data_IF_259878202827
#
_entry.id   IF_259878202827
#
_cell.length_a   1.000
_cell.length_b   1.000
_cell.length_c   1.000
_cell.angle_alpha   90.00
_cell.angle_beta   90.00
_cell.angle_gamma   90.00
#
_symmetry.space_group_name_H-M   'P 1'
#
loop_
_entity.id
_entity.type
_entity.pdbx_description
1 polymer ?
#
# COMPACT_ATOMS: atom_id res chain seq x y z
N UNK A 1 -24.44 34.70 -7.16
CA UNK A 1 -24.09 33.75 -5.77
C UNK A 1 -23.24 33.04 -5.64
N UNK A 2 -22.42 33.07 -4.59
CA UNK A 2 -20.89 31.87 -4.69
C UNK A 2 -21.54 31.02 -3.42
N UNK A 3 -21.86 29.92 -4.03
CA UNK A 3 -21.67 28.74 -3.41
C UNK A 3 -20.54 27.82 -3.08
N UNK A 4 -19.46 28.62 -2.67
CA UNK A 4 -18.29 28.57 -2.25
C UNK A 4 -17.86 27.93 -0.83
N UNK A 5 -18.77 28.58 0.33
CA UNK A 5 -18.66 28.16 1.54
C UNK A 5 -19.42 27.23 2.37
N UNK A 6 -20.19 26.53 1.81
CA UNK A 6 -20.84 25.92 2.38
C UNK A 6 -20.40 24.11 1.98
N UNK A 7 -19.80 24.29 1.26
CA UNK A 7 -19.47 22.88 0.69
C UNK A 7 -18.43 22.47 1.61
N UNK A 8 -17.23 23.09 1.93
CA UNK A 8 -16.31 22.98 2.63
C UNK A 8 -16.12 22.63 3.96
N UNK A 9 -17.73 23.25 4.82
CA UNK A 9 -17.89 22.40 6.04
C UNK A 9 -18.17 21.09 6.17
N UNK A 10 -18.66 20.58 5.28
CA UNK A 10 -19.76 19.36 5.10
C UNK A 10 -18.44 18.15 4.71
N UNK A 11 -17.47 18.89 3.94
CA UNK A 11 -16.67 17.74 4.21
C UNK A 11 -15.51 17.66 5.08
N UNK A 12 -15.51 18.67 5.65
CA UNK A 12 -14.98 18.33 6.62
C UNK A 12 -15.14 17.38 7.91
N UNK A 13 -16.56 17.20 8.32
CA UNK A 13 -17.20 17.01 9.23
C UNK A 13 -17.60 15.22 8.49
N UNK A 14 -17.20 14.83 7.38
CA UNK A 14 -17.39 13.57 6.64
C UNK A 14 -16.80 12.40 7.74
N UNK A 15 -17.92 11.74 7.85
CA UNK A 15 -16.91 9.96 7.88
C UNK A 15 -16.01 9.43 7.15
N UNK A 16 -14.43 9.42 7.84
CA UNK A 16 -13.66 9.00 7.13
C UNK A 16 -12.93 7.64 7.76
N UNK A 17 -12.93 6.27 7.35
CA UNK A 17 -12.44 5.24 7.97
C UNK A 17 -10.92 4.99 7.20
N UNK A 18 -10.03 4.71 7.82
CA UNK A 18 -8.66 4.81 7.70
C UNK A 18 -7.98 2.87 8.19
N UNK A 19 -8.37 1.83 7.55
CA UNK A 19 -8.50 0.99 7.40
C UNK A 19 -6.76 0.75 7.32
N UNK A 20 -5.88 0.23 8.52
CA UNK A 20 -4.83 -0.04 9.09
C UNK A 20 -4.12 1.27 9.40
N UNK A 21 -5.07 2.05 10.29
CA UNK A 21 -4.37 3.80 10.83
C UNK A 21 -3.26 3.30 11.65
N UNK A 22 -3.16 2.50 12.04
CA UNK A 22 -1.56 2.02 13.22
C UNK A 22 -0.18 1.94 12.05
N UNK A 23 -0.17 1.81 10.71
CA UNK A 23 0.89 1.56 9.84
C UNK A 23 1.51 2.54 9.42
N UNK A 24 2.39 2.39 8.79
CA UNK A 24 3.45 3.36 8.33
C UNK A 24 2.35 4.40 7.56
N UNK A 25 1.74 3.88 6.64
CA UNK A 25 1.12 4.69 5.47
C UNK A 25 -0.01 5.24 5.94
N UNK A 26 -1.19 4.67 6.92
CA UNK A 26 -1.86 4.23 7.54
C UNK A 26 -2.40 5.62 8.63
N UNK A 27 -0.91 5.89 9.44
CA UNK A 27 -0.80 6.66 10.18
C UNK A 27 -0.35 8.10 10.10
N UNK A 28 0.53 8.38 8.76
CA UNK A 28 0.65 8.91 8.50
C UNK A 28 -0.15 10.07 7.07
N UNK A 29 -1.48 9.54 6.84
CA UNK A 29 -2.65 9.55 6.41
C UNK A 29 -3.68 10.01 7.58
N UNK A 30 -3.99 9.09 8.63
CA UNK A 30 -4.51 10.08 9.88
C UNK A 30 -4.19 11.02 10.35
N UNK A 31 -2.81 11.33 10.37
CA UNK A 31 -1.59 12.56 11.16
C UNK A 31 -2.46 13.41 10.24
N UNK A 32 -2.23 13.44 9.11
CA UNK A 32 -2.47 14.20 7.94
C UNK A 32 -4.25 14.60 7.70
N UNK A 33 -4.85 14.24 7.85
CA UNK A 33 -6.23 14.17 8.03
C UNK A 33 -6.57 15.32 9.84
N UNK A 34 -5.92 14.65 10.37
CA UNK A 34 -6.04 15.62 11.70
C UNK A 34 -5.44 17.05 11.46
N UNK A 35 -4.32 16.98 10.85
CA UNK A 35 -3.39 18.33 10.75
C UNK A 35 -4.16 19.13 9.91
N UNK A 36 -5.32 19.18 8.89
CA UNK A 36 -5.92 19.77 7.91
C UNK A 36 -7.38 19.93 8.72
N UNK A 37 -7.54 19.36 9.53
CA UNK A 37 -8.74 19.94 10.87
C UNK A 37 -10.09 18.71 10.19
N UNK A 38 -9.79 17.39 9.74
CA UNK A 38 -10.99 16.67 9.66
C UNK A 38 -10.88 15.69 11.21
N UNK A 39 -11.91 15.88 11.73
CA UNK A 39 -12.54 15.13 13.22
C UNK A 39 -13.25 13.72 13.36
N UNK A 40 -13.48 13.35 12.32
CA UNK A 40 -15.14 12.57 12.19
C UNK A 40 -13.75 10.88 11.73
N UNK A 41 -12.84 10.89 12.38
CA UNK A 41 -11.81 9.72 11.53
C UNK A 41 -12.61 8.65 12.49
N UNK A 42 -12.09 7.98 11.72
CA UNK A 42 -12.71 6.08 12.23
C UNK A 42 -11.40 4.86 11.95
N UNK A 43 -11.02 4.22 12.97
CA UNK A 43 -9.70 3.70 12.78
C UNK A 43 -10.32 2.52 13.76
N UNK A 44 -9.72 1.05 13.50
CA UNK A 44 -9.98 -0.24 13.98
C UNK A 44 -8.65 -1.12 14.36
N UNK A 45 -8.59 -1.58 15.00
CA UNK A 45 -7.11 -2.04 15.13
C UNK A 45 -7.30 -3.60 14.66
N UNK A 46 -6.61 -4.46 14.32
CA UNK A 46 -6.57 -5.98 13.81
C UNK A 46 -7.59 -6.63 14.75
N UNK A 47 -7.33 -6.76 16.20
CA UNK A 47 -8.16 -7.13 17.02
C UNK A 47 -9.48 -6.49 17.23
N UNK A 48 -9.88 -5.23 17.30
CA UNK A 48 -11.08 -5.18 16.80
C UNK A 48 -12.12 -5.67 15.61
N UNK A 49 -11.23 -5.34 14.80
CA UNK A 49 -11.85 -5.61 12.91
C UNK A 49 -10.93 -6.34 12.24
N UNK A 50 -11.03 -7.52 12.48
CA UNK A 50 -10.13 -8.51 11.13
C UNK A 50 -11.05 -8.06 10.10
N UNK A 51 -10.30 -7.31 8.85
CA UNK A 51 -10.21 -7.27 7.80
C UNK A 51 -10.25 -8.69 6.71
N UNK A 52 -9.82 -9.84 7.34
CA UNK A 52 -10.57 -10.88 6.78
C UNK A 52 -11.83 -11.71 6.71
N UNK A 53 -12.42 -11.26 8.38
CA UNK A 53 -13.73 -11.84 8.47
C UNK A 53 -14.94 -10.58 7.63
N UNK A 54 -15.54 -11.21 6.48
CA UNK A 54 -15.91 -10.64 5.50
C UNK A 54 -17.36 -9.72 6.47
N UNK A 55 -17.94 -11.05 7.70
CA UNK A 55 -18.88 -10.65 8.50
C UNK A 55 -18.82 -10.08 9.31
N UNK A 56 -17.83 -9.56 10.02
CA UNK A 56 -17.50 -8.57 11.13
C UNK A 56 -16.93 -7.48 9.97
N UNK A 57 -16.46 -7.22 9.02
CA UNK A 57 -16.29 -6.29 7.79
C UNK A 57 -17.70 -5.41 7.50
N UNK A 58 -18.31 -6.20 6.93
CA UNK A 58 -19.90 -5.95 7.04
C UNK A 58 -20.74 -5.46 8.17
N UNK A 59 -20.68 -6.35 9.21
CA UNK A 59 -20.94 -5.46 10.30
C UNK A 59 -21.07 -4.07 10.85
N UNK A 60 -19.28 -3.93 10.95
CA UNK A 60 -18.70 -2.60 10.65
C UNK A 60 -19.04 -1.48 9.98
N UNK A 61 -19.32 -1.63 8.48
CA UNK A 61 -19.93 -0.58 7.57
C UNK A 61 -21.67 -0.38 7.90
N UNK A 62 -22.19 -1.58 8.57
CA UNK A 62 -23.94 -1.17 8.78
C UNK A 62 -23.52 -0.71 9.60
N UNK A 63 -22.92 -0.37 10.74
CA UNK A 63 -22.67 0.57 11.85
C UNK A 63 -22.19 1.94 11.58
N UNK A 64 -21.16 2.05 10.89
CA UNK A 64 -20.23 3.44 11.13
C UNK A 64 -20.44 4.17 9.77
N UNK A 65 -21.29 3.69 8.56
CA UNK A 65 -21.59 4.06 7.57
C UNK A 65 -20.14 5.35 7.07
N UNK A 66 -19.39 4.88 6.72
CA UNK A 66 -18.06 5.71 6.26
C UNK A 66 -18.39 6.03 5.23
N UNK A 67 -18.42 7.96 4.74
CA UNK A 67 -18.79 8.58 3.91
C UNK A 67 -17.04 8.18 2.72
N UNK A 68 -16.07 8.16 2.80
CA UNK A 68 -14.40 8.22 2.78
C UNK A 68 -13.73 6.88 3.50
N UNK A 69 -13.09 5.92 2.41
CA UNK A 69 -12.61 4.97 3.00
C UNK A 69 -10.99 5.07 2.39
N UNK A 70 -10.15 4.95 3.54
CA UNK A 70 -8.82 4.68 2.75
C UNK A 70 -8.24 3.35 2.96
N UNK A 71 -7.85 2.70 2.30
CA UNK A 71 -7.66 1.21 2.68
C UNK A 71 -5.89 1.21 1.94
N UNK A 72 -5.18 1.38 3.43
CA UNK A 72 -3.97 1.18 3.93
C UNK A 72 -3.34 0.13 4.64
N UNK A 73 -4.61 -0.78 4.99
CA UNK A 73 -4.03 -2.30 5.44
C UNK A 73 -4.05 -3.09 4.49
N UNK A 74 -2.60 -3.91 4.45
CA UNK A 74 -2.44 -5.27 3.60
C UNK A 74 -1.48 -6.42 4.63
N UNK A 75 -1.86 -7.48 4.17
CA UNK A 75 -0.51 -8.44 4.58
C UNK A 75 0.37 -8.07 3.71
N UNK A 76 1.69 -7.26 4.48
CA UNK A 76 2.86 -7.13 3.57
C UNK A 76 3.83 -7.83 4.36
N UNK A 77 5.38 -7.34 3.61
CA UNK A 77 6.68 -8.47 4.50
C UNK A 77 7.46 -7.53 3.68
N UNK A 78 9.01 -8.54 3.88
CA UNK A 78 10.01 -8.56 2.93
C UNK A 78 10.03 -9.24 1.87
N UNK A 79 10.81 -9.44 1.22
CA UNK A 79 11.26 -10.67 -0.10
C UNK A 79 11.16 -11.85 0.80
N UNK A 80 11.74 -11.97 1.69
CA UNK A 80 12.06 -13.30 2.12
C UNK A 80 11.05 -13.92 2.45
N UNK A 81 9.92 -13.28 3.53
CA UNK A 81 8.72 -13.12 4.11
C UNK A 81 7.63 -13.79 2.52
N UNK A 82 7.28 -13.13 1.46
CA UNK A 82 7.05 -12.93 0.19
C UNK A 82 7.12 -14.68 -0.75
N UNK A 83 8.66 -15.13 -0.02
CA UNK A 83 9.12 -16.28 -0.83
C UNK A 83 8.74 -17.32 -0.36
N UNK A 84 8.62 -17.28 1.37
CA UNK A 84 7.79 -18.30 1.97
C UNK A 84 6.39 -18.39 2.68
N UNK A 85 6.00 -17.28 2.33
CA UNK A 85 4.26 -16.89 2.51
C UNK A 85 4.03 -16.80 1.68
N UNK A 86 4.24 -17.02 0.33
CA UNK A 86 3.51 -17.27 -1.21
C UNK A 86 1.76 -17.30 -0.94
N UNK A 87 1.19 -18.35 -0.08
CA UNK A 87 -0.26 -18.72 -0.08
C UNK A 87 -0.83 -17.17 0.63
N UNK A 88 -0.05 -17.26 1.82
CA UNK A 88 -0.70 -15.98 2.77
C UNK A 88 -0.67 -15.09 1.82
N UNK A 89 0.11 -14.85 1.36
CA UNK A 89 0.41 -13.05 0.27
C UNK A 89 -0.50 -12.86 -0.83
N UNK A 90 -1.02 -13.98 -1.34
CA UNK A 90 -1.79 -13.65 -2.11
C UNK A 90 -3.38 -13.99 -1.67
N UNK A 91 -3.78 -14.96 -0.26
CA UNK A 91 -4.89 -15.05 -0.51
C UNK A 91 -5.81 -13.93 0.62
N UNK A 92 -4.63 -14.09 1.39
CA UNK A 92 -4.94 -12.88 3.05
C UNK A 92 -5.37 -10.98 2.35
N UNK A 93 -4.51 -10.73 0.88
CA UNK A 93 -5.03 -9.42 0.51
C UNK A 93 -5.75 -9.52 -0.53
N UNK A 94 -5.90 -10.74 -1.26
CA UNK A 94 -7.03 -10.60 -1.87
C UNK A 94 -8.69 -10.66 -0.73
N UNK A 95 -8.42 -11.55 -0.06
CA UNK A 95 -9.70 -11.62 1.12
C UNK A 95 -9.65 -9.80 1.42
N UNK A 96 -8.63 -9.58 1.96
CA UNK A 96 -8.79 -8.45 2.65
C UNK A 96 -9.56 -6.83 1.86
N UNK A 97 -9.20 -6.88 0.69
CA UNK A 97 -9.45 -5.72 -0.38
C UNK A 97 -10.45 -6.40 -0.84
N UNK A 98 -11.77 -7.24 -0.79
CA UNK A 98 -12.68 -7.76 -1.72
C UNK A 98 -13.88 -7.26 -0.55
N UNK A 99 -13.49 -7.49 0.50
CA UNK A 99 -14.05 -7.29 1.84
C UNK A 99 -14.45 -6.14 1.82
N UNK A 100 -13.26 -4.95 1.61
CA UNK A 100 -13.31 -3.37 2.07
C UNK A 100 -14.08 -3.18 1.07
N UNK A 101 -13.75 -3.15 -0.31
CA UNK A 101 -14.11 -2.66 -1.49
C UNK A 101 -15.81 -2.96 -1.64
N UNK A 102 -15.63 -4.21 -1.21
CA UNK A 102 -17.53 -4.73 -1.87
C UNK A 102 -18.04 -4.18 -0.50
N UNK A 103 -17.95 -3.97 0.52
CA UNK A 103 -19.04 -2.82 1.72
C UNK A 103 -18.60 -1.72 1.10
N UNK A 104 -17.41 -1.33 0.72
CA UNK A 104 -17.68 0.02 0.69
C UNK A 104 -18.93 0.83 -0.93
N UNK A 105 -18.83 -0.41 -1.64
CA UNK A 105 -19.70 -0.01 -2.76
C UNK A 105 -21.44 -0.48 -2.14
N UNK A 106 -21.28 -1.79 -1.44
CA UNK A 106 -22.66 -2.00 -1.03
C UNK A 106 -23.20 -0.67 0.20
N UNK A 107 -22.56 0.11 0.62
CA UNK A 107 -23.11 1.11 1.58
C UNK A 107 -22.68 2.99 0.97
N UNK A 108 -22.06 2.71 -0.42
CA UNK A 108 -22.30 3.87 -1.43
C UNK A 108 -21.03 4.79 -1.13
N UNK A 109 -19.79 4.14 -0.12
CA UNK A 109 -18.80 5.25 -0.20
C UNK A 109 -18.57 5.81 -1.13
N UNK A 110 -18.61 7.40 -1.01
CA UNK A 110 -18.45 8.20 -1.73
C UNK A 110 -16.97 8.26 -2.85
N UNK A 111 -16.09 8.07 -1.90
CA UNK A 111 -14.65 7.30 -2.62
C UNK A 111 -13.78 6.56 -1.63
N UNK A 112 -13.39 6.00 -2.29
CA UNK A 112 -11.91 5.11 -1.92
C UNK A 112 -10.78 5.28 -2.23
N UNK A 113 -9.76 5.29 -1.91
CA UNK A 113 -8.19 5.09 -2.44
C UNK A 113 -8.02 3.74 -1.65
N UNK A 114 -7.08 2.92 -2.92
CA UNK A 114 -6.86 1.44 -2.46
C UNK A 114 -5.43 1.71 -2.92
N UNK A 115 -4.51 1.37 -1.57
CA UNK A 115 -2.78 1.16 -2.08
C UNK A 115 -2.61 0.20 -2.90
N UNK A 116 -2.28 0.44 -3.77
CA UNK A 116 -1.75 -0.33 -5.12
C UNK A 116 0.30 -0.95 -4.54
N UNK A 117 0.92 -0.81 -5.35
CA UNK A 117 2.53 -1.45 -5.15
C UNK A 117 3.00 -0.77 -6.43
N UNK A 118 4.17 -0.62 -6.70
CA UNK A 118 4.92 -0.57 -7.90
C UNK A 118 5.38 -2.05 -8.40
N UNK A 119 5.50 -2.81 -7.09
CA UNK A 119 5.59 -4.04 -7.62
C UNK A 119 4.31 -5.19 -8.76
N UNK A 120 3.81 -4.47 -8.64
CA UNK A 120 2.42 -4.97 -10.29
C UNK A 120 3.18 -5.01 -11.30
N UNK A 121 4.14 -3.67 -11.71
CA UNK A 121 4.84 -3.76 -12.85
C UNK A 121 5.73 -4.84 -13.23
N UNK A 122 5.91 -4.99 -14.57
CA UNK A 122 6.75 -6.35 -14.60
C UNK A 122 8.50 -5.78 -14.48
N UNK A 123 8.47 -7.14 -14.36
CA UNK A 123 10.33 -7.17 -13.71
C UNK A 123 10.94 -6.31 -14.24
N UNK A 124 11.33 -6.49 -15.39
CA UNK A 124 11.77 -5.94 -16.71
C UNK A 124 11.62 -4.50 -17.62
N UNK A 125 10.27 -3.91 -16.48
CA UNK A 125 9.97 -2.76 -17.28
C UNK A 125 10.80 -1.78 -17.32
N UNK A 126 10.70 -0.96 -18.66
CA UNK A 126 12.14 0.18 -19.11
C UNK A 126 11.77 1.39 -18.00
N UNK A 127 12.44 2.31 -18.06
CA UNK A 127 12.12 3.31 -16.55
C UNK A 127 12.85 4.34 -17.30
N UNK A 128 11.45 5.75 -17.15
CA UNK A 128 10.98 5.37 -16.03
C UNK A 128 9.44 4.82 -16.72
N UNK A 129 9.07 4.08 -15.83
CA UNK A 129 7.78 3.50 -15.61
C UNK A 129 6.96 3.56 -16.12
N UNK A 130 5.96 3.43 -17.45
CA UNK A 130 4.23 3.72 -17.47
C UNK A 130 3.71 3.01 -16.73
N UNK A 131 2.13 3.62 -16.97
CA UNK A 131 0.84 2.55 -16.57
C UNK A 131 0.55 1.80 -17.10
N UNK A 132 1.11 1.95 -18.38
CA UNK A 132 0.46 1.56 -19.67
C UNK A 132 1.33 0.01 -20.22
N UNK A 133 2.19 0.04 -19.00
CA UNK A 133 3.31 -1.58 -19.15
C UNK A 133 2.59 -2.42 -18.15
N UNK A 134 1.43 -2.41 -17.58
CA UNK A 134 0.79 -2.90 -16.51
C UNK A 134 0.41 -4.52 -17.14
N UNK A 135 0.69 -5.97 -16.88
CA UNK A 135 0.32 -6.94 -17.26
C UNK A 135 0.90 -7.27 -18.72
N UNK A 136 1.92 -6.39 -19.32
CA UNK A 136 2.77 -6.75 -20.27
C UNK A 136 4.13 -7.82 -20.59
N UNK A 137 4.45 -8.24 -19.17
CA UNK A 137 5.36 -9.06 -19.43
C UNK A 137 5.58 -9.52 -18.07
N UNK A 138 5.98 -10.92 -17.41
CA UNK A 138 5.99 -11.68 -16.21
C UNK A 138 6.88 -10.32 -14.81
N UNK A 139 6.03 -10.84 -14.05
CA UNK A 139 6.20 -10.04 -12.61
C UNK A 139 7.64 -10.72 -11.83
N UNK A 140 8.16 -9.99 -10.93
CA UNK A 140 9.02 -10.23 -10.25
C UNK A 140 8.85 -11.54 -9.12
N UNK A 141 8.87 -12.56 -9.51
CA UNK A 141 8.45 -14.05 -10.04
C UNK A 141 8.76 -13.95 -7.56
N UNK A 142 9.62 -13.29 -6.61
CA UNK A 142 9.55 -13.51 -5.34
C UNK A 142 8.54 -13.01 -4.56
N UNK A 143 7.73 -12.06 -5.24
CA UNK A 143 6.34 -11.14 -4.32
C UNK A 143 5.43 -11.43 -5.77
N UNK A 144 5.49 -12.40 -6.31
CA UNK A 144 4.15 -12.90 -7.72
C UNK A 144 3.13 -12.43 -7.18
N UNK A 145 3.16 -13.17 -6.21
CA UNK A 145 1.53 -13.27 -5.72
C UNK A 145 1.26 -12.20 -5.00
N UNK A 146 2.01 -11.66 -4.27
CA UNK A 146 1.49 -10.09 -3.48
C UNK A 146 1.02 -9.28 -4.95
N UNK A 147 1.88 -9.13 -5.97
CA UNK A 147 1.77 -7.93 -6.77
C UNK A 147 0.19 -8.44 -7.66
N UNK A 148 -0.36 -9.94 -7.82
CA UNK A 148 -1.38 -10.54 -8.29
C UNK A 148 -2.56 -10.04 -7.50
N UNK A 149 -2.39 -9.84 -6.12
CA UNK A 149 -3.41 -9.82 -5.24
C UNK A 149 -3.53 -8.09 -5.52
N UNK A 150 -2.54 -7.50 -5.43
CA UNK A 150 -2.69 -5.68 -5.80
C UNK A 150 -3.47 -5.34 -7.20
N UNK A 151 -2.37 -5.95 -7.86
CA UNK A 151 -3.42 -5.71 -9.65
C UNK A 151 -4.74 -6.41 -9.32
N UNK A 152 -4.94 -7.21 -9.19
CA UNK A 152 -6.76 -7.85 -8.56
C UNK A 152 -7.10 -6.71 -7.97
N UNK A 153 -7.32 -5.96 -7.02
CA UNK A 153 -7.56 -4.71 -5.83
C UNK A 153 -7.59 -3.63 -6.87
N UNK A 154 -6.19 -3.00 -7.78
CA UNK A 154 -6.54 -2.01 -8.56
C UNK A 154 -7.42 -2.24 -10.03
N UNK A 155 -7.89 -3.40 -10.47
CA UNK A 155 -8.69 -3.85 -11.28
C UNK A 155 -9.89 -4.05 -10.94
N UNK A 156 -10.11 -4.21 -9.55
CA UNK A 156 -11.92 -4.13 -8.83
C UNK A 156 -11.90 -2.45 -8.66
N UNK A 157 -11.20 -1.93 -8.47
CA UNK A 157 -11.42 -0.29 -8.20
C UNK A 157 -11.85 0.29 -9.66
N UNK A 158 -11.23 -0.33 -10.95
CA UNK A 158 -11.20 0.23 -12.14
C UNK A 158 -12.79 -0.40 -12.83
N UNK A 159 -13.13 -1.60 -12.09
CA UNK A 159 -14.41 -1.97 -12.80
C UNK A 159 -15.43 -1.60 -11.83
N UNK A 160 -15.56 -1.42 -10.80
CA UNK A 160 -16.69 -0.64 -10.28
C UNK A 160 -16.85 0.80 -10.48
N UNK A 161 -15.75 0.98 -11.00
CA UNK A 161 -15.80 2.89 -11.78
C UNK A 161 -16.55 2.88 -12.96
N UNK A 162 -16.18 1.78 -14.25
CA UNK A 162 -16.37 1.73 -15.21
C UNK A 162 -18.32 1.03 -15.16
N UNK A 163 -18.29 0.19 -14.25
CA UNK A 163 -19.95 -0.37 -14.92
C UNK A 163 -20.73 0.19 -13.90
N UNK A 164 -20.32 0.78 -12.46
CA UNK A 164 -21.02 1.65 -11.89
C UNK A 164 -20.92 2.80 -11.12
N UNK A 165 -20.18 3.83 -11.76
CA UNK A 165 -19.86 5.15 -11.41
C UNK A 165 -19.37 5.26 -10.48
N UNK A 166 -18.57 4.73 -9.27
CA UNK A 166 -18.04 5.17 -8.12
C UNK A 166 -16.56 5.71 -8.68
N UNK A 167 -16.11 6.12 -7.34
CA UNK A 167 -15.04 6.86 -7.42
C UNK A 167 -14.10 6.71 -6.60
N UNK A 168 -13.56 5.42 -7.34
CA UNK A 168 -12.71 4.90 -6.71
C UNK A 168 -11.45 5.18 -6.91
N UNK A 169 -9.77 5.05 -6.40
CA UNK A 169 -8.81 5.82 -7.09
C UNK A 169 -8.03 4.51 -6.18
N UNK A 170 -7.21 3.52 -7.29
CA UNK A 170 -5.09 3.12 -7.06
C UNK A 170 -4.39 3.80 -6.82
N UNK A 171 -3.76 3.98 -5.60
CA UNK A 171 -1.96 4.38 -5.91
C UNK A 171 -0.92 3.58 -5.70
N UNK A 172 0.52 3.86 -6.31
CA UNK A 172 1.18 2.93 -6.51
C UNK A 172 2.33 3.72 -5.57
N UNK A 173 2.38 3.08 -4.51
CA UNK A 173 3.49 3.80 -3.96
C UNK A 173 4.40 3.19 -3.86
N UNK A 174 5.86 4.13 -3.69
CA UNK A 174 7.28 3.29 -4.22
C UNK A 174 7.45 2.34 -3.04
N UNK A 175 8.96 2.37 -2.21
CA UNK A 175 9.24 2.10 -1.16
C UNK A 175 9.24 3.32 -0.11
N UNK A 176 8.44 2.79 0.68
CA UNK A 176 7.68 3.95 2.37
C UNK A 176 8.81 3.28 2.75
N UNK A 177 9.14 4.72 3.76
CA UNK A 177 9.79 4.49 5.13
C UNK A 177 9.11 5.93 6.45
N UNK A 178 9.48 5.18 6.99
CA UNK A 178 9.31 6.60 8.18
C UNK A 178 8.52 6.19 9.87
N UNK A 179 8.34 6.79 10.72
CA UNK A 179 7.59 6.34 11.49
C UNK A 179 6.39 5.28 11.73
N UNK A 180 6.19 4.51 12.64
CA UNK A 180 5.42 3.33 12.69
C UNK A 180 5.41 2.39 11.43
N UNK A 181 7.10 2.31 11.02
CA UNK A 181 6.92 1.26 10.05
C UNK A 181 7.42 -0.28 10.81
N UNK A 182 7.72 -1.23 10.23
CA UNK A 182 7.96 -2.54 10.80
C UNK A 182 9.01 -2.63 10.47
N UNK A 183 9.73 -2.43 12.03
CA UNK A 183 11.42 -2.26 11.86
C UNK A 183 12.26 -4.22 12.81
N UNK A 184 10.62 -5.22 12.31
CA UNK A 184 11.10 -6.73 12.48
C UNK A 184 12.54 -7.30 11.57
N UNK A 185 13.39 -7.36 12.12
CA UNK A 185 14.87 -8.14 10.95
C UNK A 185 14.16 -8.88 9.50
N UNK A 186 13.13 -9.71 10.00
CA UNK A 186 12.83 -10.94 9.38
C UNK A 186 11.60 -10.53 8.76
N UNK A 187 10.41 -9.54 8.77
CA UNK A 187 9.30 -8.90 8.34
C UNK A 187 9.56 -8.20 7.62
N UNK A 188 10.18 -7.20 8.11
CA UNK A 188 10.62 -5.81 7.39
C UNK A 188 10.59 -5.61 6.19
N UNK A 189 9.90 -4.78 5.09
CA UNK A 189 10.71 -4.57 3.79
C UNK A 189 12.06 -3.72 3.73
N UNK A 190 12.19 -2.87 4.12
CA UNK A 190 13.91 -2.46 4.24
C UNK A 190 14.46 -2.04 5.62
N UNK A 191 15.61 -2.25 5.61
CA UNK A 191 16.09 -2.42 6.82
C UNK A 191 16.24 -0.52 6.66
N UNK A 192 16.40 0.47 7.65
CA UNK A 192 16.70 1.35 7.68
C UNK A 192 17.75 2.24 7.59
N UNK A 193 18.89 1.75 6.65
CA UNK A 193 19.65 2.76 6.76
C UNK A 193 19.90 4.10 6.58
N UNK A 194 20.00 4.75 8.16
CA UNK A 194 19.97 6.34 8.29
C UNK A 194 19.90 6.96 10.00
N UNK A 195 19.95 5.69 10.74
CA UNK A 195 20.28 6.10 12.24
C UNK A 195 21.40 5.42 12.68
N UNK A 196 22.51 6.32 12.79
CA UNK A 196 23.80 5.84 12.55
C UNK A 196 24.66 5.56 13.96
N UNK A 197 23.52 5.65 15.32
CA UNK A 197 24.15 5.15 16.31
C UNK A 197 23.53 3.49 17.23
N UNK A 198 22.79 3.29 16.52
CA UNK A 198 22.53 1.82 16.91
C UNK A 198 22.25 0.99 15.90
N UNK A 199 21.58 0.79 14.67
CA UNK A 199 21.19 0.14 13.60
C UNK A 199 22.40 -0.59 13.16
N UNK A 200 23.85 -0.04 12.78
CA UNK A 200 24.80 -0.65 12.55
C UNK A 200 25.07 -1.91 12.64
N UNK A 201 24.96 -2.03 14.23
CA UNK A 201 25.31 -3.52 14.64
C UNK A 201 24.28 -4.61 14.56
N UNK A 202 23.05 -4.25 14.13
CA UNK A 202 21.79 -5.47 13.79
C UNK A 202 21.42 -5.34 12.52
N UNK A 203 22.29 -4.88 11.27
CA UNK A 203 21.92 -4.89 10.11
C UNK A 203 23.39 -6.10 9.66
N UNK A 204 23.72 -6.46 10.65
CA UNK A 204 24.55 -7.58 9.60
C UNK A 204 24.15 -8.88 9.79
N UNK A 205 23.88 -9.31 8.53
CA UNK A 205 23.40 -10.72 8.05
C UNK A 205 24.62 -11.60 8.97
N UNK A 206 23.88 -12.44 10.25
CA UNK A 206 24.54 -13.52 10.61
C UNK A 206 23.94 -14.44 9.63
N UNK A 207 25.21 -14.75 9.08
CA UNK A 207 24.50 -16.38 8.50
C UNK A 207 24.86 -16.91 9.36
N UNK A 208 23.48 -18.00 9.14
CA UNK A 208 23.80 -19.09 10.11
C UNK A 208 25.33 -20.29 9.86
N UNK A 209 25.70 -19.76 10.86
CA UNK A 209 26.87 -21.03 11.10
C UNK A 209 26.07 -22.41 11.14
N UNK A 210 26.29 -23.28 9.91
CA UNK A 210 26.08 -24.48 10.74
C UNK A 210 24.84 -25.65 11.53
N UNK A 211 24.00 -25.33 10.64
CA UNK A 211 22.57 -26.05 10.99
C UNK A 211 22.19 -26.89 10.11
N UNK A 212 21.77 -27.92 9.89
CA UNK A 212 20.72 -28.40 8.95
C UNK A 212 19.60 -27.55 8.12
N UNK A 213 19.45 -26.92 6.71
CA UNK A 213 18.63 -26.52 6.22
C UNK A 213 17.09 -27.29 6.12
N UNK A 214 16.35 -26.92 6.91
CA UNK A 214 14.95 -27.59 6.87
C UNK A 214 14.22 -26.78 5.72
N UNK A 215 14.90 -26.55 4.62
CA UNK A 215 14.10 -26.06 3.35
C UNK A 215 13.81 -26.48 2.41
N UNK A 216 12.77 -26.47 1.47
CA UNK A 216 12.02 -27.51 0.41
C UNK A 216 13.74 -27.07 -0.46
N UNK A 217 13.51 -27.80 -1.32
CA UNK A 217 14.54 -27.65 -2.42
C UNK A 217 14.46 -26.36 -3.33
N UNK A 218 15.40 -25.30 -3.41
CA UNK A 218 14.94 -24.05 -4.29
C UNK A 218 15.60 -24.50 -5.97
N UNK A 219 14.47 -23.88 -6.36
CA UNK A 219 14.33 -24.31 -8.00
C UNK A 219 15.14 -23.32 -8.28
N UNK A 220 16.37 -24.03 -8.59
CA UNK A 220 17.51 -23.35 -9.55
C UNK A 220 17.11 -22.65 -10.82
N UNK A 221 17.01 -21.33 -10.68
CA UNK A 221 16.85 -20.35 -12.03
C UNK A 221 18.46 -20.58 -12.49
N UNK A 222 18.66 -20.93 -13.34
CA UNK A 222 20.17 -21.21 -14.46
C UNK A 222 19.98 -19.36 -14.42
N UNK A 223 20.61 -18.38 -14.19
CA UNK A 223 21.53 -16.95 -14.69
C UNK A 223 22.05 -17.27 -15.65
N UNK A 224 21.49 -16.99 -16.73
CA UNK A 224 22.24 -17.09 -17.87
C UNK A 224 22.48 -15.15 -18.03
N UNK A 225 23.50 -15.18 -17.91
CA UNK A 225 24.42 -13.48 -17.79
C UNK A 225 24.74 -12.70 -16.69
N UNK A 226 25.92 -12.40 -16.72
CA UNK A 226 26.66 -12.19 -15.97
C UNK A 226 26.03 -10.16 -15.69
N UNK A 227 25.78 -9.84 -14.56
CA UNK A 227 25.61 -8.95 -14.21
C UNK A 227 26.73 -8.53 -12.51
N UNK A 228 27.16 -7.67 -12.73
CA UNK A 228 27.87 -6.61 -11.91
C UNK A 228 26.83 -5.35 -11.35
N UNK A 229 27.24 -5.97 -9.87
CA UNK A 229 26.18 -5.11 -8.17
C UNK A 229 27.04 -3.90 -8.29
N UNK A 230 26.40 -3.02 -9.21
CA UNK A 230 26.76 -1.54 -8.24
C UNK A 230 25.82 -0.94 -7.20
N UNK A 231 26.84 -0.48 -6.47
CA UNK A 231 26.83 -0.23 -5.18
C UNK A 231 26.40 1.59 -5.14
N UNK A 232 24.72 2.01 -5.00
CA UNK A 232 24.72 2.60 -5.60
C UNK A 232 23.88 3.12 -4.02
N UNK A 233 24.68 4.41 -3.41
CA UNK A 233 23.90 4.98 -2.11
C UNK A 233 22.87 6.25 -2.94
N UNK A 234 21.62 5.69 -2.08
CA UNK A 234 20.91 7.05 -2.34
C UNK A 234 19.52 6.84 -1.43
N UNK A 235 19.32 7.66 -0.52
CA UNK A 235 17.80 7.56 0.16
C UNK A 235 16.55 7.23 -1.03
N UNK A 236 15.86 6.81 -0.48
CA UNK A 236 14.37 6.33 -1.29
C UNK A 236 13.77 7.65 -1.32
N UNK A 237 13.39 8.51 -1.84
CA UNK A 237 12.40 9.36 -1.88
C UNK A 237 11.35 8.62 -2.12
N UNK A 238 10.04 9.29 -1.66
CA UNK A 238 8.66 9.30 -2.24
C UNK A 238 8.71 10.26 -3.43
N UNK A 239 8.47 9.48 -4.38
CA UNK A 239 8.04 10.26 -5.80
C UNK A 239 7.30 9.87 -6.50
N UNK A 240 6.05 10.82 -6.78
CA UNK A 240 4.44 10.49 -7.18
C UNK A 240 4.91 11.29 -8.42
N UNK A 241 5.30 10.56 -9.42
CA UNK A 241 5.42 10.91 -11.01
C UNK A 241 3.81 12.00 -11.73
N UNK A 242 4.13 12.52 -12.02
CA UNK A 242 3.30 13.22 -12.37
C UNK A 242 3.36 13.52 -14.39
N UNK A 243 2.50 13.48 -14.82
CA UNK A 243 2.29 13.68 -16.35
C UNK A 243 3.04 15.36 -16.13
N UNK A 244 4.20 15.35 -16.79
CA UNK A 244 4.85 16.41 -17.34
C UNK A 244 6.08 16.63 -16.44
N UNK A 245 7.11 15.94 -16.98
CA UNK A 245 8.77 16.03 -16.49
C UNK A 245 9.45 16.78 -15.66
N UNK A 246 8.43 17.21 -14.53
CA UNK A 246 8.74 17.79 -13.46
C UNK A 246 8.58 16.95 -12.25
N UNK A 247 9.75 16.46 -12.00
CA UNK A 247 10.32 15.78 -10.98
C UNK A 247 9.91 16.89 -9.41
N UNK A 248 9.21 16.68 -8.35
CA UNK A 248 8.77 17.39 -7.79
C UNK A 248 8.78 16.60 -6.61
N UNK A 249 9.59 16.69 -5.74
CA UNK A 249 9.66 15.80 -4.65
C UNK A 249 8.82 16.07 -3.41
N UNK A 250 8.25 15.22 -3.21
CA UNK A 250 6.91 15.72 -1.90
C UNK A 250 8.26 15.44 -0.39
N UNK A 251 8.27 16.38 -0.01
CA UNK A 251 8.40 16.35 1.40
C UNK A 251 6.83 16.17 2.01
N UNK A 252 6.88 15.32 2.98
CA UNK A 252 4.94 15.22 3.28
C UNK A 252 4.26 14.89 2.69
N UNK A 253 3.41 13.96 2.37
CA UNK A 253 2.74 13.23 1.37
C UNK A 253 0.93 13.96 0.84
N UNK A 254 0.86 15.51 1.53
CA UNK A 254 0.21 16.09 1.81
C UNK A 254 -0.41 16.47 0.55
N UNK A 255 0.16 16.99 -0.54
CA UNK A 255 -0.43 17.36 -2.10
C UNK A 255 -1.26 16.10 -2.07
N UNK A 256 -0.84 15.23 -2.78
CA UNK A 256 -1.80 14.31 -3.49
C UNK A 256 -3.28 14.17 -2.34
N UNK A 257 -2.92 13.86 -1.30
CA UNK A 257 -4.33 13.80 -0.55
C UNK A 257 -5.33 14.49 -0.51
N UNK A 258 -4.58 16.52 -0.67
CA UNK A 258 -5.68 17.18 -1.55
C UNK A 258 -6.28 17.62 -1.97
N UNK A 259 -5.77 16.58 -3.77
CA UNK A 259 -6.57 16.55 -4.35
C UNK A 259 -7.52 15.20 -4.77
N UNK A 260 -7.35 14.66 -4.04
CA UNK A 260 -7.99 12.89 -3.52
C UNK A 260 -9.40 13.68 -3.14
N UNK A 261 -9.09 14.78 -2.22
CA UNK A 261 -10.52 15.01 -1.40
C UNK A 261 -11.29 16.18 -2.17
N UNK A 262 -10.79 17.04 -2.94
CA UNK A 262 -11.02 18.22 -3.70
C UNK A 262 -11.71 17.85 -5.46
N UNK A 263 -11.20 16.61 -5.77
CA UNK A 263 -11.29 16.44 -7.19
C UNK A 263 -12.92 15.60 -7.25
N UNK A 264 -13.73 16.38 -7.68
CA UNK A 264 -15.43 15.17 -8.20
C UNK A 264 -15.34 14.57 -9.38
#
# INVERSE_FOLDING_TARGET
MRITGVIRVHIKNAKIYVAGHHGLVGSAIWKNLQDKGYTNLIGRTHQELDLLDGVAVRRFFDEEQPEYVFLAAAFVGGIMANSIYRADFIYKNLQIQQNVIGESFRHNVRKLLFLGSTCIYPRDAEQPMKEEVLLTSPLEYTNEPYAIAKIAGLKMCESFNLQYGTNYIAVMPTNLYGPNDNFDLERSHVCPQGHESTSRRRCQWRQPQGGHSEYPPQIRYQRNGSDSVGHGNSPARISLERRNGRRQCIRNGTRGLQRYLQRR
#
